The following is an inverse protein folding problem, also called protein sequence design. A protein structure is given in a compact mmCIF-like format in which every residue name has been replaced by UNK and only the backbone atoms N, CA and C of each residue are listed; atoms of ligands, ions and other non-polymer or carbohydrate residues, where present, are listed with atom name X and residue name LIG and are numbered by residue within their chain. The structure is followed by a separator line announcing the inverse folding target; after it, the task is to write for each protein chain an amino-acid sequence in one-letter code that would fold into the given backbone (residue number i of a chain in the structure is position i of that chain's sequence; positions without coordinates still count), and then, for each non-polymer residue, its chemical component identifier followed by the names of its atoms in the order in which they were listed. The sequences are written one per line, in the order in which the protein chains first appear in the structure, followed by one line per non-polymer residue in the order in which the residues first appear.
data_IF_152244777454
#
_entry.id   IF_152244777454
#
_cell.length_a   1.000
_cell.length_b   1.000
_cell.length_c   1.000
_cell.angle_alpha   90.00
_cell.angle_beta   90.00
_cell.angle_gamma   90.00
#
_symmetry.space_group_name_H-M   'P 1'
#
loop_
_entity.id
_entity.type
_entity.pdbx_description
1 polymer ?
#
# COMPACT_ATOMS: atom_id res chain seq x y z
N UNK A 1 2.06 -7.58 20.05
CA UNK A 1 1.22 -6.78 20.60
C UNK A 1 0.46 -5.35 20.12
N UNK A 2 0.82 -4.72 18.65
CA UNK A 2 0.18 -3.83 18.08
C UNK A 2 -0.39 -4.72 16.73
N UNK A 3 0.33 -6.37 16.70
CA UNK A 3 -0.21 -6.71 14.86
C UNK A 3 -1.63 -7.71 15.32
N UNK A 4 -2.46 -7.05 16.39
CA UNK A 4 -3.70 -8.19 16.32
C UNK A 4 -4.54 -7.78 16.58
N UNK A 5 -4.63 -6.36 15.90
CA UNK A 5 -5.93 -5.38 15.64
C UNK A 5 -5.95 -4.75 14.29
N UNK A 6 -7.15 -4.72 13.63
CA UNK A 6 -6.59 -3.87 12.06
C UNK A 6 -6.36 -2.84 11.94
N UNK A 7 -6.25 -1.91 13.02
CA UNK A 7 -5.77 -0.41 12.83
C UNK A 7 -4.30 -0.73 12.70
N UNK A 8 -3.61 -1.41 13.84
CA UNK A 8 -2.14 -1.55 14.10
C UNK A 8 -1.79 -2.46 12.49
N UNK A 9 -2.63 -3.47 12.16
CA UNK A 9 -1.97 -4.19 10.96
C UNK A 9 -2.07 -2.97 9.51
N UNK A 10 -3.07 -2.24 9.60
CA UNK A 10 -3.14 -0.81 8.79
C UNK A 10 -1.74 0.25 9.24
N UNK A 11 -1.33 0.33 10.78
CA UNK A 11 -0.23 1.13 10.82
C UNK A 11 0.75 0.84 10.35
N UNK A 12 1.31 -0.35 10.12
CA UNK A 12 2.34 -1.09 9.74
C UNK A 12 2.18 -1.38 8.49
N UNK A 13 1.41 -1.90 7.42
CA UNK A 13 1.78 -1.73 6.01
C UNK A 13 1.07 -0.50 5.87
N UNK A 14 1.37 0.78 6.00
CA UNK A 14 1.35 2.11 6.31
C UNK A 14 3.11 2.54 6.34
N UNK A 15 3.94 2.17 7.55
CA UNK A 15 4.41 2.22 7.43
C UNK A 15 5.69 1.72 6.50
N UNK A 16 5.23 0.19 6.22
CA UNK A 16 5.92 -0.47 5.17
C UNK A 16 6.15 0.55 3.88
N UNK A 17 4.76 0.87 3.64
CA UNK A 17 4.35 1.53 2.02
C UNK A 17 5.46 3.19 2.37
N UNK A 18 5.09 3.59 3.27
CA UNK A 18 5.96 5.27 3.28
C UNK A 18 7.65 4.67 3.31
N UNK A 19 8.31 3.90 3.79
CA UNK A 19 9.73 3.48 3.55
C UNK A 19 9.74 2.62 2.40
N UNK A 20 9.25 1.80 1.63
CA UNK A 20 9.26 2.05 -0.18
C UNK A 20 8.81 2.88 -0.80
N UNK A 21 7.88 3.78 -0.72
CA UNK A 21 7.63 4.92 -1.42
C UNK A 21 8.31 6.09 -0.99
N UNK A 22 9.08 6.18 -0.08
CA UNK A 22 10.21 7.15 0.57
C UNK A 22 12.12 7.11 -0.72
N UNK A 23 11.95 5.28 -0.15
CA UNK A 23 12.84 4.73 -0.97
C UNK A 23 12.82 5.05 -2.82
N UNK A 24 12.06 4.56 -3.14
CA UNK A 24 11.30 5.14 -5.12
C UNK A 24 11.25 6.30 -5.51
N UNK A 25 11.05 7.42 -4.12
CA UNK A 25 11.12 8.85 -4.30
C UNK A 25 12.22 9.37 -4.48
N UNK A 26 13.48 8.79 -3.54
CA UNK A 26 14.46 9.18 -3.41
C UNK A 26 15.47 8.83 -4.46
N UNK A 27 15.12 7.41 -5.12
CA UNK A 27 15.78 7.33 -6.74
C UNK A 27 15.17 8.39 -7.74
N UNK A 28 13.76 8.53 -8.03
CA UNK A 28 13.64 9.27 -8.84
C UNK A 28 13.59 10.94 -8.74
N UNK A 29 14.29 11.49 -7.55
CA UNK A 29 14.45 12.70 -7.13
C UNK A 29 15.78 12.59 -7.67
N UNK A 30 16.80 11.59 -7.36
CA UNK A 30 18.43 11.59 -7.84
C UNK A 30 18.13 11.64 -9.50
N UNK A 31 17.12 11.05 -10.17
CA UNK A 31 17.52 11.25 -11.60
C UNK A 31 17.05 12.36 -11.82
N UNK A 32 16.20 13.20 -11.55
CA UNK A 32 15.68 14.58 -12.33
C UNK A 32 16.28 15.88 -11.63
N UNK A 33 17.13 14.99 -10.60
CA UNK A 33 18.16 16.57 -9.80
C UNK A 33 19.74 16.36 -10.47
N UNK A 34 19.80 15.37 -11.02
CA UNK A 34 21.66 15.00 -11.26
C UNK A 34 22.16 16.24 -12.10
N UNK A 35 21.31 16.70 -13.15
CA UNK A 35 22.74 17.45 -14.01
C UNK A 35 21.82 19.02 -13.12
N UNK A 36 21.20 19.56 -11.73
CA UNK A 36 20.91 20.70 -11.67
C UNK A 36 21.96 21.12 -10.48
N UNK A 37 22.90 20.51 -10.31
CA UNK A 37 23.77 20.88 -8.88
C UNK A 37 24.71 22.13 -8.97
N UNK A 38 24.80 22.48 -10.57
CA UNK A 38 25.10 23.84 -10.48
C UNK A 38 25.03 25.25 -10.07
N UNK A 39 24.38 25.73 -8.73
CA UNK A 39 24.69 26.56 -8.52
C UNK A 39 23.03 26.71 -7.21
N UNK A 40 22.14 26.05 -7.22
CA UNK A 40 21.01 26.45 -6.50
C UNK A 40 21.11 25.14 -5.41
N UNK A 41 21.32 25.15 -4.69
CA UNK A 41 21.45 23.74 -3.27
C UNK A 41 19.96 23.88 -2.89
N UNK A 42 19.89 24.94 -1.99
CA UNK A 42 18.33 24.84 -1.80
C UNK A 42 16.94 24.33 -2.14
N UNK A 43 17.02 25.06 -3.14
CA UNK A 43 15.98 24.70 -4.27
C UNK A 43 16.15 23.91 -4.95
N UNK A 44 17.35 22.85 -5.38
CA UNK A 44 17.34 21.66 -5.72
C UNK A 44 16.44 20.45 -4.55
N UNK A 45 17.50 20.88 -3.00
CA UNK A 45 16.65 20.06 -2.25
C UNK A 45 15.62 19.94 -1.59
N UNK A 46 15.04 21.14 -2.07
CA UNK A 46 13.70 21.44 -1.63
C UNK A 46 12.36 20.64 -2.52
N UNK A 47 12.54 20.66 -3.42
CA UNK A 47 12.42 19.84 -4.85
C UNK A 47 12.67 18.42 -4.38
N UNK A 48 13.90 17.49 -4.49
CA UNK A 48 14.08 16.39 -4.06
C UNK A 48 12.85 15.71 -3.16
N UNK A 49 13.25 16.39 -1.84
CA UNK A 49 12.24 16.39 -0.39
C UNK A 49 10.81 16.68 -0.79
N UNK A 50 10.75 16.81 -2.31
CA UNK A 50 9.06 17.30 -2.25
C UNK A 50 8.54 16.23 -3.12
N UNK A 51 9.25 15.34 -4.15
CA UNK A 51 9.04 14.16 -4.98
C UNK A 51 9.24 12.97 -3.66
N UNK A 52 10.24 12.81 -2.84
CA UNK A 52 10.19 11.74 -1.81
C UNK A 52 9.25 12.16 -0.73
N UNK A 53 8.56 13.49 -0.21
CA UNK A 53 7.25 13.15 0.52
C UNK A 53 6.40 12.74 -0.28
N UNK A 54 5.97 13.09 -1.58
CA UNK A 54 4.93 12.70 -2.25
C UNK A 54 4.93 11.41 -2.51
N UNK A 55 6.04 10.55 -2.89
CA UNK A 55 5.83 9.51 -3.41
C UNK A 55 6.07 8.30 -1.84
N UNK A 56 6.42 9.02 -1.31
CA UNK A 56 6.22 7.83 0.27
C UNK A 56 4.51 8.25 0.96
N UNK A 57 4.33 9.50 1.07
CA UNK A 57 2.77 9.21 0.66
C UNK A 57 1.69 8.71 0.33
N UNK A 58 2.44 8.42 -0.99
CA UNK A 58 1.07 8.03 -1.77
C UNK A 58 1.26 6.11 -1.76
N UNK A 59 2.39 5.73 -1.75
CA UNK A 59 2.42 4.57 -1.04
C UNK A 59 2.37 4.17 0.26
N UNK A 60 2.25 4.80 1.21
CA UNK A 60 1.24 4.47 2.73
C UNK A 60 0.57 4.59 2.56
N UNK A 61 -0.82 5.11 1.40
CA UNK A 61 -1.76 5.45 1.51
C UNK A 61 -2.20 4.30 0.48
N UNK A 62 -1.84 3.52 -0.45
CA UNK A 62 -1.77 2.69 -0.94
C UNK A 62 -2.06 1.12 -0.11
N UNK A 63 -0.65 0.96 0.71
CA UNK A 63 -0.63 -0.10 1.90
C UNK A 63 -1.80 -0.02 2.78
N UNK A 64 -2.03 1.21 3.43
CA UNK A 64 -2.98 1.13 4.41
C UNK A 64 -4.38 1.14 3.73
N UNK A 65 -4.76 1.79 2.71
CA UNK A 65 -6.20 1.11 2.03
C UNK A 65 -6.10 -0.58 1.66
N UNK A 66 -4.76 -0.94 1.50
CA UNK A 66 -4.77 -2.54 1.21
C UNK A 66 -5.68 -3.30 2.05
N UNK A 67 -4.77 -2.86 3.57
CA UNK A 67 -4.65 -3.49 4.84
C UNK A 67 -6.04 -3.27 5.04
N UNK A 68 -6.65 -1.76 5.12
CA UNK A 68 -7.93 -1.53 5.77
C UNK A 68 -8.95 -2.75 5.10
N UNK A 69 -8.94 -2.95 3.58
CA UNK A 69 -9.79 -2.96 2.55
C UNK A 69 -10.34 -4.42 3.15
N UNK A 70 -8.88 -5.13 3.28
CA UNK A 70 -8.40 -6.57 3.85
C UNK A 70 -9.72 -7.12 5.01
N UNK A 71 -9.13 -6.20 5.98
CA UNK A 71 -9.75 -6.23 7.40
C UNK A 71 -11.28 -5.99 7.09
N UNK A 72 -11.93 -4.68 6.20
CA UNK A 72 -13.47 -4.76 5.91
C UNK A 72 -13.76 -5.79 5.37
N UNK A 73 -13.53 -6.65 4.32
CA UNK A 73 -14.03 -7.60 3.27
C UNK A 73 -14.02 -8.88 4.60
N UNK A 74 -12.93 -9.08 5.56
CA UNK A 74 -12.98 -10.71 6.24
C UNK A 74 -13.97 -10.39 7.23
N UNK A 75 -14.02 -8.99 7.97
CA UNK A 75 -15.36 -8.64 8.69
C UNK A 75 -16.81 -9.06 7.81
N UNK A 76 -16.86 -8.63 7.30
CA UNK A 76 -18.41 -8.63 6.22
C UNK A 76 -17.93 -10.24 5.65
N UNK A 77 -17.47 -10.64 5.61
CA UNK A 77 -17.57 -12.44 4.86
C UNK A 77 -17.12 -13.45 5.77
N UNK A 78 -16.77 -13.04 6.47
CA UNK A 78 -16.45 -14.18 7.49
C UNK A 78 -15.51 -15.33 6.57
N UNK A 79 -14.91 -15.52 5.57
CA UNK A 79 -14.31 -16.22 4.70
C UNK A 79 -12.77 -15.69 4.21
N UNK A 80 -12.16 -16.75 3.94
CA UNK A 80 -10.48 -16.72 3.82
C UNK A 80 -10.21 -16.72 2.45
N UNK A 81 -10.60 -16.30 1.48
CA UNK A 81 -10.52 -16.42 0.13
C UNK A 81 -9.30 -15.90 -0.53
N UNK A 82 -8.84 -16.14 -1.48
CA UNK A 82 -8.21 -15.62 -2.25
C UNK A 82 -8.63 -14.46 -3.39
N UNK A 83 -10.19 -14.28 -3.69
CA UNK A 83 -10.54 -13.02 -3.67
C UNK A 83 -10.86 -11.60 -2.91
N UNK A 84 -10.74 -11.88 -1.52
CA UNK A 84 -10.19 -10.92 -0.62
C UNK A 84 -9.16 -10.12 -1.21
N UNK A 85 -7.97 -10.73 -1.49
CA UNK A 85 -6.23 -9.89 -1.48
C UNK A 85 -6.86 -9.02 -3.23
N UNK A 86 -7.82 -9.80 -4.08
CA UNK A 86 -7.54 -9.28 -5.10
C UNK A 86 -8.60 -8.24 -5.31
N UNK A 87 -9.81 -8.47 -4.56
CA UNK A 87 -11.27 -6.87 -4.31
C UNK A 87 -10.00 -6.36 -3.44
N UNK A 88 -9.39 -6.10 -2.12
CA UNK A 88 -8.42 -5.32 -1.42
C UNK A 88 -7.32 -4.90 -2.90
N UNK A 89 -6.92 -5.13 -3.65
CA UNK A 89 -5.85 -5.12 -4.75
C UNK A 89 -6.46 -3.94 -5.24
N UNK A 90 -7.59 -3.56 -5.72
CA UNK A 90 -8.07 -3.23 -6.73
C UNK A 90 -9.00 -1.77 -6.05
N UNK A 91 -9.19 -2.36 -4.87
CA UNK A 91 -9.21 -1.25 -3.63
C UNK A 91 -8.37 0.28 -3.83
N UNK A 92 -7.39 -0.53 -3.06
CA UNK A 92 -5.89 -0.10 -3.10
C UNK A 92 -5.73 0.75 -4.09
N UNK A 93 -5.55 0.04 -5.57
CA UNK A 93 -5.40 0.53 -7.01
C UNK A 93 -5.92 1.44 -7.37
N UNK A 94 -7.27 1.93 -7.42
CA UNK A 94 -8.22 2.72 -7.39
C UNK A 94 -8.10 4.15 -6.53
N UNK A 95 -7.29 4.01 -5.46
CA UNK A 95 -6.59 5.29 -5.03
C UNK A 95 -5.65 5.92 -5.78
N UNK A 96 -4.96 5.61 -6.49
CA UNK A 96 -3.84 5.92 -7.29
C UNK A 96 -4.16 6.57 -8.63
N UNK A 97 -6.05 6.81 -8.95
CA UNK A 97 -6.54 7.46 -10.10
C UNK A 97 -7.32 8.84 -9.11
N UNK A 98 -6.98 8.42 -7.78
CA UNK A 98 -7.46 9.46 -6.95
C UNK A 98 -6.85 10.53 -6.87
N UNK A 99 -6.05 10.56 -6.63
CA UNK A 99 -4.72 11.10 -6.71
C UNK A 99 -4.43 11.69 -7.67
N UNK A 100 -4.61 11.03 -9.52
CA UNK A 100 -4.00 11.72 -9.87
C UNK A 100 -5.44 12.38 -11.23
N UNK A 101 -6.66 12.12 -10.17
CA UNK A 101 -8.03 13.00 -10.42
C UNK A 101 -8.69 12.15 -12.70
N UNK A 102 -7.70 10.87 -12.35
CA UNK A 102 -7.99 10.07 -13.42
C UNK A 102 -8.87 8.78 -13.65
N UNK A 103 -9.56 8.53 -14.03
CA UNK A 103 -10.62 7.31 -14.28
C UNK A 103 -9.57 6.73 -14.96
N UNK A 104 -8.65 6.90 -16.19
CA UNK A 104 -8.28 5.94 -16.64
C UNK A 104 -6.58 5.00 -15.34
N UNK A 105 -6.06 6.40 -14.93
CA UNK A 105 -5.28 5.81 -13.82
C UNK A 105 -5.94 5.13 -12.19
N UNK A 106 -7.41 5.20 -12.03
CA UNK A 106 -8.28 4.34 -11.18
C UNK A 106 -7.77 2.72 -11.56
N UNK A 107 -8.26 2.65 -13.19
CA UNK A 107 -8.59 1.13 -13.22
C UNK A 107 -7.78 0.85 -13.63
N UNK A 108 -6.51 1.51 -14.38
CA UNK A 108 -5.45 1.12 -14.68
C UNK A 108 -4.48 0.16 -12.62
N UNK A 109 -4.88 1.21 -12.16
CA UNK A 109 -3.99 0.96 -10.87
C UNK A 109 -4.90 0.03 -10.05
N UNK A 110 -6.27 -0.11 -10.49
CA UNK A 110 -7.38 -1.58 -9.92
C UNK A 110 -6.62 -2.72 -10.27
N UNK A 111 -6.89 -2.75 -11.91
CA UNK A 111 -6.58 -3.90 -12.85
C UNK A 111 -5.03 -4.14 -12.32
N UNK A 112 -4.07 -3.40 -12.70
CA UNK A 112 -2.94 -4.23 -12.25
C UNK A 112 -2.65 -5.03 -10.42
N UNK A 113 -2.91 -4.12 -9.75
CA UNK A 113 -2.92 -4.77 -8.12
C UNK A 113 -3.51 -5.77 -7.81
N UNK A 114 -5.39 -6.02 -8.87
CA UNK A 114 -5.51 -6.77 -8.86
C UNK A 114 -5.00 -8.16 -9.41
N UNK A 115 -4.40 -7.89 -10.76
CA UNK A 115 -3.64 -8.77 -11.17
C UNK A 115 -2.51 -9.49 -10.24
N UNK A 116 -1.66 -8.73 -9.69
CA UNK A 116 -0.61 -8.87 -8.73
C UNK A 116 -0.90 -9.72 -7.92
N UNK A 117 -1.73 -9.28 -7.34
CA UNK A 117 -2.46 -10.12 -6.21
C UNK A 117 -3.09 -11.79 -6.66
N UNK A 118 -3.55 -11.52 -7.47
CA UNK A 118 -4.18 -13.07 -8.59
C UNK A 118 -3.02 -13.72 -8.86
N UNK A 119 -1.66 -12.97 -8.90
CA UNK A 119 -0.56 -13.92 -9.19
C UNK A 119 -0.08 -14.47 -8.27
N UNK A 120 0.25 -13.21 -7.12
CA UNK A 120 0.73 -14.20 -5.60
C UNK A 120 -0.22 -15.27 -5.42
N UNK A 121 -1.27 -15.62 -5.63
CA UNK A 121 -2.23 -16.57 -5.09
C UNK A 121 -1.94 -17.33 -5.60
N UNK A 122 -1.89 -17.84 -7.33
CA UNK A 122 -1.78 -18.22 -8.36
C UNK A 122 -0.53 -19.40 -8.12
N UNK A 123 0.71 -18.41 -7.14
CA UNK A 123 2.26 -19.22 -6.91
C UNK A 123 2.20 -19.82 -5.79
N UNK A 124 1.11 -19.56 -5.19
CA UNK A 124 0.48 -19.96 -3.78
C UNK A 124 1.38 -19.66 -2.76
N UNK A 125 1.74 -18.52 -2.84
CA UNK A 125 2.34 -17.72 -2.21
C UNK A 125 3.87 -17.88 -1.68
N UNK A 126 4.47 -18.73 -2.78
CA UNK A 126 5.75 -18.78 -2.33
C UNK A 126 6.68 -17.55 -2.96
N UNK A 127 6.20 -16.52 -3.71
CA UNK A 127 6.52 -14.92 -4.08
C UNK A 127 6.50 -13.90 -2.96
N UNK A 128 5.96 -14.33 -1.84
CA UNK A 128 5.72 -13.97 -0.43
C UNK A 128 6.09 -14.55 0.68
N UNK A 129 7.57 -14.75 0.45
CA UNK A 129 7.92 -15.49 2.19
C UNK A 129 8.29 -14.09 3.09
N UNK A 130 7.64 -13.99 3.56
CA UNK A 130 7.63 -13.35 4.75
C UNK A 130 7.04 -12.65 5.84
N UNK A 131 6.72 -13.54 7.12
CA UNK A 131 5.75 -13.24 7.82
C UNK A 131 4.57 -13.82 7.38
N UNK A 132 4.13 -15.22 7.42
CA UNK A 132 3.00 -15.45 7.51
C UNK A 132 2.66 -15.79 9.09
N UNK A 133 2.27 -14.75 9.91
CA UNK A 133 1.03 -15.59 10.72
C UNK A 133 0.01 -15.67 9.36
N UNK A 134 0.00 -17.40 9.90
CA UNK A 134 -1.36 -17.94 8.93
C UNK A 134 -2.34 -16.72 9.12
N UNK A 135 -3.59 -16.42 8.20
CA UNK A 135 -4.43 -15.34 8.67
C UNK A 135 -4.90 -15.80 9.80
N UNK A 136 -4.45 -14.99 11.05
CA UNK A 136 -4.77 -15.03 12.38
C UNK A 136 -6.41 -15.71 12.45
N UNK A 137 -6.68 -16.91 12.64
CA UNK A 137 -8.06 -17.32 12.84
C UNK A 137 -8.54 -16.73 14.33
N UNK A 138 -8.55 -14.62 14.18
CA UNK A 138 -9.26 -13.84 14.72
C UNK A 138 -10.92 -14.35 14.01
N UNK A 139 -11.65 -15.22 14.28
CA UNK A 139 -12.87 -15.43 14.67
C UNK A 139 -13.26 -13.64 15.40
N UNK A 140 -14.07 -12.81 14.46
CA UNK A 140 -14.22 -11.51 14.70
C UNK A 140 -15.36 -11.43 15.64
N UNK A 141 -14.59 -11.43 17.08
CA UNK A 141 -15.33 -11.44 17.95
C UNK A 141 -15.73 -9.64 18.06
N UNK A 142 -17.38 -9.41 17.59
CA UNK A 142 -17.79 -8.31 17.14
C UNK A 142 -17.66 -7.14 18.05
N UNK A 143 -17.45 -7.23 19.52
CA UNK A 143 -16.79 -6.49 20.59
C UNK A 143 -15.53 -5.78 20.36
N UNK A 144 -14.84 -6.11 19.50
CA UNK A 144 -13.20 -5.13 19.56
C UNK A 144 -13.10 -3.96 18.97
N UNK A 145 -14.77 -3.36 17.89
CA UNK A 145 -14.79 -2.31 17.35
C UNK A 145 -15.63 -1.34 18.40
N UNK A 146 -15.43 -1.42 19.45
CA UNK A 146 -16.15 -0.26 20.34
C UNK A 146 -15.04 -0.09 21.24
N UNK A 147 -13.94 0.16 21.99
CA UNK A 147 -13.23 0.64 22.43
C UNK A 147 -11.86 1.53 21.82
#
# INVERSE_FOLDING_TARGET
MASDSCVGRTGTAAAAGLVGGGMFGAISAAWNDAPVLRGQSSAALRNSFGVIRSQALLFASVSAVFAASECVVRSVRNKNDAWNAVIAGCAAGSTLGVRSRSLGASVAGCVSLAALMAAVEATGGKLYPAHTEPAPSYVVDPKAMEE
#
